data_IF_655530026742
#
_entry.id   IF_655530026742
#
_cell.length_a   1.000
_cell.length_b   1.000
_cell.length_c   1.000
_cell.angle_alpha   90.00
_cell.angle_beta   90.00
_cell.angle_gamma   90.00
#
_symmetry.space_group_name_H-M   'P 1'
#
loop_
_entity.id
_entity.type
_entity.pdbx_description
1 polymer ?
#
# COMPACT_ATOMS: atom_id res chain seq x y z
N UNK A 1 9.50 36.39 -47.24
CA UNK A 1 9.20 35.26 -46.73
C UNK A 1 8.19 34.59 -46.71
N UNK A 2 8.82 33.29 -47.37
CA UNK A 2 7.94 32.25 -48.11
C UNK A 2 7.69 30.79 -47.44
N UNK A 3 5.96 30.12 -47.75
CA UNK A 3 5.29 28.87 -47.83
C UNK A 3 4.73 28.47 -46.19
N UNK A 4 4.02 28.61 -45.93
CA UNK A 4 2.92 27.08 -46.01
C UNK A 4 3.21 25.94 -46.12
N UNK A 5 2.45 25.17 -45.02
CA UNK A 5 2.31 23.87 -44.99
C UNK A 5 0.92 23.20 -44.06
N UNK A 6 0.52 22.97 -44.78
CA UNK A 6 -1.26 22.48 -44.34
C UNK A 6 -1.47 20.99 -44.51
N UNK A 7 -2.19 21.01 -43.31
CA UNK A 7 -2.80 19.21 -42.81
C UNK A 7 -1.83 18.47 -42.57
N UNK A 8 -1.87 17.87 -41.26
CA UNK A 8 -2.44 16.49 -41.26
C UNK A 8 -2.84 16.12 -39.68
N UNK A 9 -3.97 15.01 -39.12
CA UNK A 9 -4.49 14.62 -38.22
C UNK A 9 -3.41 14.20 -37.48
N UNK A 10 -3.18 14.45 -35.77
CA UNK A 10 -3.66 13.40 -34.89
C UNK A 10 -4.63 13.88 -33.85
N UNK A 11 -5.83 13.37 -33.39
CA UNK A 11 -5.86 13.07 -32.42
C UNK A 11 -6.03 13.83 -30.85
N UNK A 12 -7.22 14.22 -30.93
CA UNK A 12 -7.78 15.30 -29.16
C UNK A 12 -6.60 14.86 -28.00
N UNK A 13 -5.99 15.02 -27.58
CA UNK A 13 -5.16 14.78 -26.63
C UNK A 13 -6.46 15.02 -24.88
N UNK A 14 -6.59 13.65 -24.70
CA UNK A 14 -7.23 13.07 -23.81
C UNK A 14 -5.99 13.72 -22.48
N UNK A 15 -6.50 14.72 -22.20
CA UNK A 15 -5.97 15.08 -20.52
C UNK A 15 -7.17 13.79 -19.95
N UNK A 16 -5.89 13.32 -19.84
CA UNK A 16 -6.82 11.97 -18.34
C UNK A 16 -5.64 12.79 -17.20
N UNK A 17 -6.74 12.28 -15.85
CA UNK A 17 -6.11 12.90 -14.82
C UNK A 17 -5.05 11.71 -14.25
N UNK A 18 -3.42 11.90 -14.86
CA UNK A 18 -2.77 11.08 -15.37
C UNK A 18 -1.52 11.09 -13.93
N UNK A 19 -1.77 10.14 -13.11
CA UNK A 19 -1.32 8.41 -13.62
C UNK A 19 -0.29 8.33 -14.66
N UNK A 20 1.08 8.74 -13.86
CA UNK A 20 2.23 8.65 -14.54
C UNK A 20 1.73 6.50 -14.76
N UNK A 21 2.41 6.15 -16.14
CA UNK A 21 2.39 5.19 -15.85
C UNK A 21 3.49 4.07 -15.39
N UNK A 22 2.81 3.12 -14.85
CA UNK A 22 4.04 2.18 -14.36
C UNK A 22 5.26 2.18 -16.01
N UNK A 23 6.53 2.55 -15.42
CA UNK A 23 7.59 2.52 -16.44
C UNK A 23 7.55 1.34 -17.66
N UNK A 24 6.72 0.14 -16.96
CA UNK A 24 7.29 -1.29 -17.36
C UNK A 24 5.48 -1.63 -17.92
N UNK A 25 5.45 -1.55 -19.82
CA UNK A 25 4.56 -2.16 -19.86
C UNK A 25 3.86 -3.01 -19.05
N UNK A 26 2.34 -2.98 -19.19
CA UNK A 26 1.45 -3.66 -19.09
C UNK A 26 1.60 -4.86 -18.24
N UNK A 27 0.91 -5.16 -17.16
CA UNK A 27 0.87 -6.54 -15.60
C UNK A 27 2.17 -6.77 -15.30
N UNK A 28 3.57 -5.99 -15.87
CA UNK A 28 4.66 -6.69 -15.47
C UNK A 28 4.92 -6.62 -13.56
N UNK A 29 5.01 -5.10 -13.56
CA UNK A 29 4.67 -4.96 -12.22
C UNK A 29 4.24 -5.77 -11.03
N UNK A 30 3.62 -7.17 -11.65
CA UNK A 30 2.69 -7.58 -10.45
C UNK A 30 3.01 -9.29 -11.29
N UNK A 31 3.82 -9.14 -11.96
CA UNK A 31 4.06 -10.66 -12.89
C UNK A 31 4.67 -11.68 -11.87
N UNK A 32 5.36 -11.19 -11.07
CA UNK A 32 5.83 -11.91 -9.97
C UNK A 32 4.57 -11.54 -8.40
N UNK A 33 3.41 -12.91 -8.68
CA UNK A 33 2.57 -12.62 -8.17
C UNK A 33 2.29 -12.00 -6.32
N UNK A 34 2.51 -10.81 -5.90
CA UNK A 34 1.99 -10.21 -4.88
C UNK A 34 0.64 -10.85 -4.24
N UNK A 35 0.91 -12.03 -4.22
CA UNK A 35 0.15 -13.14 -3.09
C UNK A 35 1.11 -13.46 -1.83
N UNK A 36 -0.07 -12.90 -1.14
CA UNK A 36 0.63 -13.64 0.15
C UNK A 36 0.60 -15.04 0.21
N UNK A 37 0.79 -15.48 -0.61
CA UNK A 37 0.73 -16.46 -0.47
C UNK A 37 1.16 -17.64 0.64
N UNK A 38 0.23 -18.59 1.99
CA UNK A 38 1.01 -18.99 2.48
C UNK A 38 1.51 -19.80 2.99
N UNK A 39 3.02 -19.54 3.42
CA UNK A 39 3.99 -20.03 4.07
C UNK A 39 4.48 -19.82 5.02
N UNK A 40 3.86 -20.80 6.08
CA UNK A 40 4.27 -20.87 7.34
C UNK A 40 4.53 -19.93 8.08
N UNK A 41 3.21 -19.94 9.23
CA UNK A 41 3.70 -18.95 10.16
C UNK A 41 3.30 -17.27 10.63
N UNK A 42 2.02 -17.47 10.98
CA UNK A 42 1.07 -15.74 10.83
C UNK A 42 0.09 -15.57 9.73
N UNK A 43 -0.96 -15.53 9.96
CA UNK A 43 -1.76 -15.91 8.78
C UNK A 43 -2.31 -14.20 8.21
N UNK A 44 -1.74 -13.68 7.38
CA UNK A 44 -2.47 -13.22 6.37
C UNK A 44 -3.19 -13.84 5.43
N UNK A 45 -4.41 -13.00 5.77
CA UNK A 45 -5.77 -13.24 4.95
C UNK A 45 -6.14 -13.16 3.49
N UNK A 46 -6.77 -14.21 3.00
CA UNK A 46 -6.90 -13.64 1.71
C UNK A 46 -7.28 -12.51 1.06
N UNK A 47 -6.92 -11.70 0.23
CA UNK A 47 -7.76 -10.91 -0.10
C UNK A 47 -8.58 -10.78 -1.66
N UNK A 48 -9.78 -11.92 -1.09
CA UNK A 48 -11.28 -12.27 -1.48
C UNK A 48 -11.99 -11.72 -0.67
N UNK A 49 -11.55 -11.25 0.76
CA UNK A 49 -12.05 -10.78 2.00
C UNK A 49 -12.51 -8.94 1.88
N UNK A 50 -13.62 -8.37 2.35
CA UNK A 50 -13.45 -7.30 2.73
C UNK A 50 -12.28 -6.29 3.40
N UNK A 51 -11.69 -5.37 3.40
CA UNK A 51 -11.24 -4.35 3.92
C UNK A 51 -11.37 -4.68 5.64
N UNK A 52 -12.19 -4.56 5.78
CA UNK A 52 -12.75 -4.80 7.28
C UNK A 52 -12.43 -6.13 8.43
N UNK A 53 -12.83 -7.00 7.32
CA UNK A 53 -12.90 -8.57 7.75
C UNK A 53 -11.56 -8.71 7.71
N UNK A 54 -10.11 -7.62 7.15
CA UNK A 54 -8.30 -8.64 7.13
C UNK A 54 -8.51 -7.54 8.32
N UNK A 55 -8.46 -6.06 8.58
CA UNK A 55 -8.28 -5.53 9.49
C UNK A 55 -9.11 -6.17 11.04
N UNK A 56 -10.10 -6.53 11.39
CA UNK A 56 -10.61 -7.73 12.39
C UNK A 56 -9.92 -8.74 12.48
N UNK A 57 -9.55 -9.39 11.59
CA UNK A 57 -8.69 -10.59 11.79
C UNK A 57 -6.82 -10.36 12.03
N UNK A 58 -6.49 -9.17 11.61
CA UNK A 58 -5.34 -8.54 12.26
C UNK A 58 -5.71 -8.11 14.12
N UNK A 59 -6.77 -7.16 14.06
CA UNK A 59 -6.71 -7.53 15.68
C UNK A 59 -6.85 -8.79 16.29
N UNK A 60 -7.88 -9.62 15.67
CA UNK A 60 -7.73 -10.96 16.71
C UNK A 60 -6.59 -11.56 16.49
N UNK A 61 -5.03 -11.78 15.59
CA UNK A 61 -4.56 -12.22 15.62
C UNK A 61 -3.40 -11.26 16.85
N UNK A 62 -3.54 -10.03 17.04
CA UNK A 62 -2.93 -9.75 17.71
C UNK A 62 -3.26 -9.46 19.26
N UNK A 63 -4.53 -9.85 19.01
CA UNK A 63 -4.76 -10.21 20.65
C UNK A 63 -4.75 -11.43 20.96
N UNK A 64 -3.88 -12.10 20.61
CA UNK A 64 -3.83 -13.62 20.76
C UNK A 64 -2.53 -13.96 21.34
N UNK A 65 -1.42 -12.97 20.92
CA UNK A 65 -0.39 -12.45 21.97
C UNK A 65 -0.40 -11.58 22.93
N UNK A 66 0.69 -12.10 23.68
CA UNK A 66 0.88 -11.13 24.75
C UNK A 66 1.55 -9.96 24.33
N UNK A 67 0.75 -8.85 25.30
CA UNK A 67 1.12 -7.22 25.15
C UNK A 67 2.71 -7.26 25.09
N UNK A 68 3.52 -5.86 24.39
CA UNK A 68 4.73 -5.60 24.67
C UNK A 68 5.91 -6.76 23.34
N UNK A 69 6.37 -7.56 23.82
CA UNK A 69 7.93 -7.81 23.10
C UNK A 69 7.16 -9.02 21.69
N UNK A 70 5.83 -10.14 22.11
CA UNK A 70 5.68 -10.46 21.15
C UNK A 70 4.69 -9.85 20.14
N UNK A 71 4.34 -9.15 20.57
CA UNK A 71 3.42 -8.19 19.46
C UNK A 71 4.32 -7.05 18.55
N UNK A 72 5.57 -6.45 19.32
CA UNK A 72 6.49 -5.94 17.96
C UNK A 72 7.25 -6.99 17.30
N UNK A 73 7.21 -8.63 17.67
CA UNK A 73 8.25 -9.23 16.92
C UNK A 73 7.29 -9.69 16.05
N UNK A 74 5.98 -9.67 16.22
CA UNK A 74 4.98 -10.30 15.30
C UNK A 74 5.28 -9.80 14.14
N UNK A 75 4.74 -7.59 14.18
CA UNK A 75 5.02 -6.56 13.43
C UNK A 75 6.25 -7.17 12.72
N UNK A 76 7.45 -7.10 12.98
CA UNK A 76 8.57 -7.68 11.96
C UNK A 76 8.58 -9.22 11.54
N UNK A 77 7.75 -9.95 12.30
CA UNK A 77 7.78 -11.12 11.29
C UNK A 77 6.59 -11.13 10.23
N UNK A 78 5.79 -10.12 9.95
CA UNK A 78 5.06 -9.61 9.20
C UNK A 78 5.59 -8.96 8.15
N UNK A 79 6.73 -7.93 8.60
CA UNK A 79 7.35 -6.95 7.60
C UNK A 79 8.44 -8.24 6.64
N UNK A 80 8.59 -8.78 7.68
CA UNK A 80 9.96 -9.88 6.52
C UNK A 80 9.66 -10.58 6.16
N UNK A 81 7.64 -11.38 6.11
CA UNK A 81 7.44 -12.47 4.79
C UNK A 81 6.92 -10.96 3.71
N UNK A 82 6.75 -9.87 4.27
CA UNK A 82 6.15 -8.79 3.00
C UNK A 82 7.27 -9.30 1.94
N UNK A 83 6.62 -9.38 0.67
CA UNK A 83 7.27 -9.64 -1.21
C UNK A 83 8.09 -8.34 -1.14
N UNK A 84 7.89 -7.11 0.02
CA UNK A 84 8.72 -5.93 -0.51
C UNK A 84 8.46 -5.21 -2.09
N UNK A 85 9.41 -4.83 -2.75
CA UNK A 85 9.46 -4.02 -3.63
C UNK A 85 10.68 -4.38 -4.35
N UNK A 86 10.66 -4.78 -5.86
CA UNK A 86 11.44 -4.89 -6.74
C UNK A 86 12.48 -3.20 -6.88
N UNK A 87 13.40 -3.62 -7.33
CA UNK A 87 14.92 -1.95 -6.94
C UNK A 87 14.13 -1.39 -7.98
N UNK A 88 13.37 -1.32 -9.13
CA UNK A 88 13.28 -0.41 -10.31
C UNK A 88 12.03 0.49 -9.70
N UNK A 89 11.19 0.26 -8.77
CA UNK A 89 10.01 0.61 -8.10
C UNK A 89 10.47 1.34 -6.88
N UNK A 90 11.36 1.36 -6.37
CA UNK A 90 12.75 2.55 -5.20
C UNK A 90 12.82 3.44 -5.39
N UNK A 91 11.90 4.25 -6.01
CA UNK A 91 12.04 5.61 -6.99
C UNK A 91 11.56 6.33 -6.11
N UNK A 92 12.06 7.99 -6.13
CA UNK A 92 11.52 8.94 -5.48
C UNK A 92 10.10 9.38 -5.93
N UNK A 93 9.17 8.70 -6.82
CA UNK A 93 8.35 9.07 -7.28
C UNK A 93 7.12 8.49 -5.96
N UNK A 94 7.43 7.46 -5.78
CA UNK A 94 7.15 5.89 -4.85
C UNK A 94 7.65 6.38 -3.27
N UNK A 95 8.11 7.39 -3.30
CA UNK A 95 8.76 7.53 -1.54
C UNK A 95 7.80 7.99 -0.95
N UNK A 96 7.89 7.77 0.09
CA UNK A 96 7.34 8.26 1.43
C UNK A 96 8.01 9.57 2.02
N UNK A 97 8.08 10.49 1.93
CA UNK A 97 8.79 11.87 2.70
C UNK A 97 8.21 11.56 4.38
N UNK A 98 9.19 11.97 5.06
CA UNK A 98 8.63 12.50 6.61
C UNK A 98 8.97 11.10 7.50
N UNK A 99 9.61 9.86 7.06
CA UNK A 99 10.23 8.85 7.89
C UNK A 99 11.64 9.16 7.72
N UNK A 100 12.31 8.63 9.25
CA UNK A 100 13.62 8.63 9.38
C UNK A 100 14.40 7.87 8.73
N UNK A 101 13.45 6.40 8.19
CA UNK A 101 13.76 5.11 7.48
C UNK A 101 13.17 5.66 6.18
N UNK A 102 14.21 5.08 4.95
CA UNK A 102 13.54 5.05 3.93
C UNK A 102 12.17 4.50 3.14
N UNK A 103 10.93 4.45 2.71
CA UNK A 103 9.71 3.62 3.13
C UNK A 103 9.50 4.55 1.61
N UNK A 104 8.60 3.23 0.12
CA UNK A 104 8.25 3.03 -0.65
C UNK A 104 7.23 2.65 -0.79
N UNK A 105 6.19 3.33 -1.44
CA UNK A 105 4.66 3.03 -1.39
C UNK A 105 4.06 3.44 -3.15
N UNK A 106 3.94 1.41 -3.10
CA UNK A 106 3.51 1.46 -5.24
C UNK A 106 1.80 1.34 -5.08
N UNK A 107 1.00 1.92 -5.34
CA UNK A 107 -0.31 2.10 -5.59
C UNK A 107 -0.82 1.45 -7.01
N UNK A 108 -1.48 0.66 -7.48
CA UNK A 108 -2.07 0.32 -8.45
C UNK A 108 -3.48 0.39 -8.44
N UNK A 109 -4.47 1.19 -9.76
CA UNK A 109 -5.68 0.40 -9.33
C UNK A 109 -6.56 -0.61 -10.84
N UNK A 110 -7.08 -1.56 -10.17
CA UNK A 110 -7.02 -2.33 -11.82
C UNK A 110 -8.23 -3.28 -10.95
N UNK A 111 -9.08 -3.58 -12.12
CA UNK A 111 -10.16 -4.29 -12.03
C UNK A 111 -11.18 -3.35 -10.99
N UNK A 112 -11.58 -2.77 -10.85
CA UNK A 112 -12.41 -1.81 -9.53
C UNK A 112 -11.97 -1.65 -8.25
N UNK A 113 -11.06 -1.81 -7.88
CA UNK A 113 -10.14 -2.47 -6.57
C UNK A 113 -8.48 -1.71 -6.58
N UNK A 114 -8.32 -0.98 -5.59
CA UNK A 114 -6.75 -0.76 -5.29
C UNK A 114 -6.22 -1.36 -4.63
N UNK A 115 -4.99 -1.58 -4.97
CA UNK A 115 -3.76 -2.50 -4.71
C UNK A 115 -2.56 -1.54 -4.10
N UNK A 116 -1.81 -1.89 -3.33
CA UNK A 116 -0.75 -1.40 -2.66
C UNK A 116 0.31 -2.52 -2.37
N UNK A 117 1.52 -2.31 -2.86
CA UNK A 117 2.67 -2.50 -2.34
C UNK A 117 3.97 -1.33 -1.77
N UNK A 118 4.64 -2.31 -0.68
CA UNK A 118 5.36 -1.57 -0.07
C UNK A 118 6.77 -2.15 0.68
N UNK A 119 7.67 -1.54 0.43
CA UNK A 119 9.06 -1.70 0.94
C UNK A 119 9.79 -0.65 2.15
N UNK A 120 10.40 -1.06 3.03
CA UNK A 120 11.39 -0.40 3.47
C UNK A 120 12.66 -0.71 4.08
N UNK A 121 13.73 0.15 4.35
CA UNK A 121 14.84 0.05 5.04
C UNK A 121 14.79 -0.30 6.52
N UNK A 122 13.73 0.03 7.36
CA UNK A 122 13.59 -0.54 8.62
C UNK A 122 12.82 -1.69 8.55
N UNK A 123 12.78 -2.64 9.44
CA UNK A 123 11.82 -3.90 10.03
C UNK A 123 10.34 -3.48 10.57
N UNK A 124 10.72 -2.45 11.36
CA UNK A 124 9.28 -2.24 11.80
C UNK A 124 8.31 -1.27 11.02
N UNK A 125 9.30 -0.24 10.10
CA UNK A 125 8.17 0.26 9.28
C UNK A 125 7.80 -0.53 8.29
N UNK A 126 8.82 -1.42 8.07
CA UNK A 126 8.34 -2.60 6.62
C UNK A 126 7.06 -3.47 7.33
N UNK A 127 7.37 -3.69 8.59
CA UNK A 127 5.75 -4.17 9.19
C UNK A 127 4.64 -3.70 9.37
N UNK A 128 4.90 -2.99 9.82
CA UNK A 128 3.84 -1.60 10.23
C UNK A 128 3.23 -1.26 8.62
N UNK A 129 3.73 -0.95 7.71
CA UNK A 129 3.49 -0.55 6.49
C UNK A 129 2.46 -1.98 5.51
N UNK A 130 3.54 -2.84 6.04
CA UNK A 130 2.69 -4.04 5.43
C UNK A 130 1.76 -4.41 5.68
N UNK A 131 1.06 -4.61 6.96
CA UNK A 131 -0.01 -4.46 7.42
C UNK A 131 -1.51 -3.85 6.78
N UNK A 132 -0.52 -2.32 6.53
CA UNK A 132 -1.31 -1.32 5.71
C UNK A 132 -1.90 -1.70 4.34
N UNK A 133 -0.90 -1.75 3.61
CA UNK A 133 -0.83 -2.49 2.18
C UNK A 133 -1.62 -3.57 2.19
N UNK A 134 -1.90 -4.90 3.37
CA UNK A 134 -2.73 -5.61 2.88
C UNK A 134 -4.08 -5.42 3.68
N UNK A 135 -4.35 -4.64 4.51
CA UNK A 135 -5.86 -4.33 4.55
C UNK A 135 -5.98 -3.55 3.63
N UNK A 136 -6.18 -2.76 3.27
CA UNK A 136 -6.14 -2.07 1.93
C UNK A 136 -6.27 -2.79 0.52
N UNK A 137 -5.48 -3.58 0.57
CA UNK A 137 -5.22 -3.97 -1.11
C UNK A 137 -6.75 -5.13 -1.07
N UNK A 138 -6.86 -5.01 -2.69
CA UNK A 138 -7.68 -5.56 -3.11
C UNK A 138 -9.64 -5.27 -2.69
N UNK A 139 -9.63 -3.88 -2.08
CA UNK A 139 -10.64 -3.39 -1.64
C UNK A 139 -11.49 -2.08 -2.23
N UNK A 140 -12.16 -1.72 -2.75
CA UNK A 140 -12.99 -0.81 -3.57
C UNK A 140 -12.73 0.29 -2.94
N UNK A 141 -12.51 1.63 -3.92
CA UNK A 141 -12.27 2.74 -3.44
C UNK A 141 -13.09 2.99 -2.51
N UNK A 142 -13.94 2.76 -2.29
CA UNK A 142 -15.26 3.12 -1.28
C UNK A 142 -14.73 2.43 -0.27
N UNK A 143 -14.25 1.31 0.34
CA UNK A 143 -14.28 0.56 1.54
C UNK A 143 -12.76 0.89 1.80
N UNK A 144 -11.75 1.56 1.16
CA UNK A 144 -10.77 2.10 1.53
C UNK A 144 -10.64 3.55 2.01
N UNK A 145 -12.13 4.71 1.66
CA UNK A 145 -11.93 5.49 2.51
C UNK A 145 -13.25 5.21 3.48
N UNK A 146 -13.50 4.39 3.49
CA UNK A 146 -14.86 4.39 4.47
C UNK A 146 -14.24 3.18 5.87
N UNK A 147 -13.00 2.34 5.25
CA UNK A 147 -11.86 2.15 6.75
C UNK A 147 -11.30 3.09 7.35
N UNK A 148 -11.56 3.33 8.40
CA UNK A 148 -10.61 4.40 9.60
C UNK A 148 -9.35 3.38 10.20
N UNK A 149 -8.28 4.08 9.97
CA UNK A 149 -6.81 3.43 10.72
C UNK A 149 -6.62 3.12 11.92
N UNK A 150 -7.90 3.59 12.40
CA UNK A 150 -8.11 3.22 14.49
C UNK A 150 -7.92 1.48 14.45
N UNK A 151 -8.05 0.75 13.70
CA UNK A 151 -7.68 -0.52 13.73
C UNK A 151 -6.31 -0.71 14.05
N UNK A 152 -5.35 0.09 13.81
CA UNK A 152 -3.85 -0.24 14.34
C UNK A 152 -3.63 0.05 15.38
N UNK A 153 -4.39 0.58 16.18
CA UNK A 153 -4.33 1.27 17.39
C UNK A 153 -5.11 -0.16 18.94
N UNK A 154 -6.34 -0.67 17.61
CA UNK A 154 -7.27 -1.59 18.30
C UNK A 154 -6.29 -2.46 18.58
N UNK A 155 -5.70 -2.74 17.86
CA UNK A 155 -4.63 -3.78 16.96
C UNK A 155 -3.24 -4.10 18.27
N UNK A 156 -3.46 -2.85 18.92
CA UNK A 156 -1.93 -2.89 19.90
C UNK A 156 -0.48 -1.97 19.12
N UNK A 157 -1.06 -1.95 17.99
CA UNK A 157 0.73 -1.89 16.86
C UNK A 157 1.00 -0.52 17.72
N UNK A 158 0.44 0.60 17.41
CA UNK A 158 0.48 1.98 17.34
C UNK A 158 1.38 2.32 19.18
N UNK A 159 1.13 1.70 20.27
CA UNK A 159 1.79 1.29 21.02
C UNK A 159 3.09 1.03 21.24
N UNK A 160 3.51 0.60 20.19
CA UNK A 160 5.24 0.02 20.30
C UNK A 160 5.88 0.96 19.09
N UNK A 161 5.31 1.90 18.66
CA UNK A 161 6.12 2.91 17.97
C UNK A 161 6.58 3.95 18.48
N UNK A 162 7.45 4.53 18.37
CA UNK A 162 8.09 5.27 18.72
C UNK A 162 7.03 6.49 17.98
N UNK A 163 7.34 7.96 18.00
CA UNK A 163 6.66 9.41 17.64
C UNK A 163 7.28 9.28 16.24
N UNK A 164 8.37 9.06 15.80
CA UNK A 164 8.61 9.25 14.45
C UNK A 164 8.33 8.17 13.68
N UNK A 165 8.28 7.00 14.17
CA UNK A 165 7.46 5.52 13.27
C UNK A 165 5.97 5.78 13.12
N UNK A 166 5.39 6.91 14.03
CA UNK A 166 3.63 6.91 14.07
C UNK A 166 3.45 7.80 13.20
N UNK A 167 4.17 8.75 12.62
CA UNK A 167 4.02 10.25 11.63
C UNK A 167 4.12 8.97 10.24
N UNK A 168 5.12 8.25 10.08
CA UNK A 168 5.16 7.75 8.82
C UNK A 168 4.39 6.50 8.88
N UNK A 169 3.58 5.94 9.75
CA UNK A 169 2.41 5.48 9.62
C UNK A 169 1.33 6.68 9.04
N UNK A 170 1.09 7.36 9.60
CA UNK A 170 0.01 8.64 9.52
C UNK A 170 0.20 8.48 8.37
N UNK A 171 1.71 8.92 7.36
CA UNK A 171 1.59 9.52 6.11
C UNK A 171 1.47 8.33 4.88
N UNK A 172 1.88 7.06 5.28
CA UNK A 172 1.03 5.80 4.37
C UNK A 172 -0.51 5.63 4.16
N UNK A 173 -1.12 6.30 5.63
CA UNK A 173 -2.23 5.96 5.93
C UNK A 173 -3.31 7.21 5.11
N UNK A 174 -2.53 8.20 5.11
CA UNK A 174 -3.05 9.16 4.37
C UNK A 174 -2.89 9.19 2.63
N UNK A 175 -1.68 8.38 2.06
CA UNK A 175 -1.33 8.26 0.98
C UNK A 175 -2.40 7.17 0.40
N UNK A 176 -2.86 6.21 1.38
CA UNK A 176 -3.80 5.07 0.62
C UNK A 176 -5.13 5.71 0.13
N UNK A 177 -6.14 6.77 1.62
CA UNK A 177 -6.75 7.27 1.25
C UNK A 177 -6.84 8.67 0.10
N UNK A 178 -5.95 8.85 -0.18
CA UNK A 178 -5.76 9.92 -1.08
C UNK A 178 -5.71 9.40 -2.83
N UNK A 179 -5.15 8.28 -2.70
CA UNK A 179 -5.40 6.91 -4.02
C UNK A 179 -6.47 6.79 -4.41
N UNK A 180 -7.36 6.42 -2.84
CA UNK A 180 -8.50 5.63 -3.40
C UNK A 180 -9.43 6.71 -3.54
N UNK A 181 -10.10 8.07 -2.72
CA UNK A 181 -10.67 9.35 -2.52
C UNK A 181 -10.38 9.68 -4.36
N UNK A 182 -9.34 9.60 -5.10
CA UNK A 182 -9.05 10.01 -6.26
C UNK A 182 -9.93 8.82 -7.01
N UNK A 183 -10.26 7.83 -7.16
CA UNK A 183 -11.22 6.75 -8.04
C UNK A 183 -12.44 6.53 -7.29
N UNK A 184 -12.90 7.64 -6.00
CA UNK A 184 -14.47 7.00 -6.00
C UNK A 184 -15.35 7.52 -6.79
N UNK A 185 -16.54 7.27 -7.27
CA UNK A 185 -17.58 7.47 -8.50
C UNK A 185 -16.70 7.43 -9.97
N UNK A 186 -15.62 6.81 -10.22
CA UNK A 186 -14.91 6.76 -11.58
C UNK A 186 -15.18 5.87 -12.04
#
# INVERSE_FOLDING_TARGET
MPASWMRSRQRGTMYSARGAPCPLPGSACWRHGFGFENSGGGRMLPISMSARERAEAIIEEMNLLPEGEERFMQIIRWGKKSPGLPQEQKTEQFRIEGCQSMLWMVPEFREGRCHYACDSDAFITKGVSSILCHVYSGATPQEVVELPLDFMERAGITQHLSPNRSNGLAQIGRRIREFAAARVGG
#
